data_IF_407074980343
#
_entry.id   IF_407074980343
#
_cell.length_a   1.000
_cell.length_b   1.000
_cell.length_c   1.000
_cell.angle_alpha   90.00
_cell.angle_beta   90.00
_cell.angle_gamma   90.00
#
_symmetry.space_group_name_H-M   'P 1'
#
loop_
_entity.id
_entity.type
_entity.pdbx_description
1 polymer ?
#
# COMPACT_ATOMS: atom_id res chain seq x y z
N UNK A 1 74.01 -17.69 42.27
CA UNK A 1 74.07 -16.13 42.41
C UNK A 1 72.55 -16.10 43.18
N UNK A 2 72.72 -15.68 44.73
CA UNK A 2 71.72 -14.91 45.29
C UNK A 2 69.96 -14.81 44.89
N UNK A 3 69.01 -15.32 45.54
CA UNK A 3 68.64 -15.02 46.79
C UNK A 3 67.37 -13.68 46.58
N UNK A 4 66.39 -13.52 47.01
CA UNK A 4 65.53 -13.44 48.75
C UNK A 4 63.95 -13.59 48.61
N UNK A 5 63.27 -14.57 49.38
CA UNK A 5 62.18 -14.43 50.45
C UNK A 5 61.22 -13.06 50.40
N UNK A 6 60.10 -13.41 50.08
CA UNK A 6 58.97 -12.72 51.70
C UNK A 6 57.56 -12.84 50.85
N UNK A 7 56.73 -12.97 51.77
CA UNK A 7 55.62 -12.19 52.34
C UNK A 7 54.25 -12.27 51.49
N UNK A 8 53.56 -12.33 51.74
CA UNK A 8 52.19 -13.00 52.95
C UNK A 8 50.28 -13.17 52.57
N UNK A 9 50.23 -14.17 53.09
CA UNK A 9 48.66 -14.74 53.57
C UNK A 9 47.43 -13.40 52.99
N UNK A 10 46.54 -14.14 53.48
CA UNK A 10 44.83 -13.77 53.33
C UNK A 10 44.05 -12.83 52.78
N UNK A 11 42.70 -13.16 52.49
CA UNK A 11 41.65 -12.46 52.32
C UNK A 11 41.15 -11.47 53.23
N UNK A 12 40.36 -10.28 53.10
CA UNK A 12 39.31 -9.94 54.04
C UNK A 12 37.92 -10.09 53.02
N UNK A 13 37.50 -11.21 53.51
CA UNK A 13 35.93 -11.44 53.27
C UNK A 13 35.25 -10.04 53.94
N UNK A 14 35.64 -9.17 53.16
CA UNK A 14 34.59 -7.91 53.65
C UNK A 14 34.62 -6.84 52.40
N UNK A 15 32.98 -7.36 51.41
CA UNK A 15 32.00 -6.56 50.99
C UNK A 15 30.47 -7.31 51.03
N UNK A 16 30.22 -7.41 51.65
CA UNK A 16 28.92 -8.18 51.81
C UNK A 16 27.82 -6.95 52.01
N UNK A 17 26.40 -6.32 51.12
CA UNK A 17 25.53 -5.42 50.92
C UNK A 17 26.11 -4.59 50.19
N UNK A 18 25.21 -3.99 49.55
CA UNK A 18 24.10 -3.37 49.16
C UNK A 18 23.99 -3.57 47.67
N UNK A 19 22.52 -4.30 46.88
CA UNK A 19 21.24 -4.17 46.90
C UNK A 19 20.49 -4.91 46.03
N UNK A 20 19.71 -5.59 46.93
CA UNK A 20 18.71 -5.88 46.85
C UNK A 20 17.57 -5.13 46.00
N UNK A 21 17.06 -4.44 44.88
CA UNK A 21 16.14 -3.81 44.61
C UNK A 21 16.11 -3.55 42.95
N UNK A 22 16.18 -4.53 41.78
CA UNK A 22 15.92 -4.83 40.86
C UNK A 22 15.27 -5.81 40.01
N UNK A 23 14.47 -6.62 40.51
CA UNK A 23 13.64 -7.56 40.03
C UNK A 23 12.18 -7.29 40.12
N UNK A 24 11.58 -5.80 40.09
CA UNK A 24 10.35 -5.28 39.49
C UNK A 24 10.31 -4.34 38.13
N UNK A 25 11.00 -5.07 37.52
CA UNK A 25 10.81 -4.64 35.98
C UNK A 25 9.74 -5.93 35.47
N UNK A 26 8.62 -5.22 35.78
CA UNK A 26 7.87 -5.60 34.86
C UNK A 26 7.62 -5.15 33.48
N UNK A 27 8.14 -6.33 32.94
CA UNK A 27 8.28 -6.54 31.64
C UNK A 27 6.04 -6.19 31.16
N UNK A 28 6.00 -5.63 31.12
CA UNK A 28 4.96 -4.99 30.16
C UNK A 28 4.84 -5.69 28.87
N UNK A 29 4.45 -6.55 28.94
CA UNK A 29 4.04 -7.24 27.73
C UNK A 29 3.31 -5.61 26.61
N UNK A 30 4.22 -5.62 25.95
CA UNK A 30 4.07 -4.63 24.79
C UNK A 30 2.28 -5.21 24.75
N UNK A 31 1.60 -4.46 24.70
CA UNK A 31 0.15 -3.64 24.18
C UNK A 31 -0.14 -3.70 22.81
N UNK A 32 0.40 -4.89 22.15
CA UNK A 32 0.30 -4.35 20.88
C UNK A 32 -1.09 -4.05 20.30
N UNK A 33 -1.51 -2.92 20.08
CA UNK A 33 -1.62 -1.67 19.78
C UNK A 33 -2.86 -2.85 18.35
N UNK A 34 -3.47 -3.81 18.58
CA UNK A 34 -3.92 -4.32 16.94
C UNK A 34 -3.86 -3.40 16.49
N UNK A 35 -3.26 -2.38 15.61
CA UNK A 35 -3.28 -1.51 15.00
C UNK A 35 -4.22 -2.20 13.35
N UNK A 36 -5.36 -1.54 13.21
CA UNK A 36 -6.53 -2.30 12.11
C UNK A 36 -5.50 -2.03 11.15
N UNK A 37 -5.38 -3.36 10.16
CA UNK A 37 -5.12 -3.47 8.93
C UNK A 37 -6.32 -2.97 7.88
N UNK A 38 -6.33 -2.19 7.25
CA UNK A 38 -7.65 -1.91 6.29
C UNK A 38 -7.16 -3.09 4.97
N UNK A 39 -5.73 -3.50 4.74
CA UNK A 39 -5.73 -4.13 3.77
C UNK A 39 -5.88 -6.19 3.81
N UNK A 40 -6.81 -6.30 5.30
CA UNK A 40 -7.09 -7.47 5.50
C UNK A 40 -8.30 -8.30 4.59
N UNK A 41 -9.06 -7.76 4.30
CA UNK A 41 -10.26 -7.64 3.70
C UNK A 41 -10.38 -7.30 2.37
N UNK A 42 -9.31 -6.81 1.13
CA UNK A 42 -8.59 -7.28 0.37
C UNK A 42 -8.37 -8.16 -0.77
N UNK A 43 -8.16 -8.57 -1.98
CA UNK A 43 -7.48 -9.93 -2.50
C UNK A 43 -6.42 -9.56 -2.61
N UNK A 44 -5.99 -8.00 -3.27
CA UNK A 44 -4.16 -8.09 -3.61
C UNK A 44 -3.84 -7.22 -2.62
N UNK A 45 -4.00 -8.09 -1.10
CA UNK A 45 -3.42 -7.14 0.32
C UNK A 45 -1.80 -6.91 0.46
N UNK A 46 -1.24 -7.47 -0.37
CA UNK A 46 0.67 -6.80 -0.69
C UNK A 46 0.56 -5.39 -1.43
N UNK A 47 -0.34 -5.49 -2.64
CA UNK A 47 -0.12 -4.05 -3.32
C UNK A 47 -1.10 -3.04 -2.17
N UNK A 48 -2.17 -3.54 -1.21
CA UNK A 48 -2.87 -2.32 -0.95
C UNK A 48 -1.66 -2.31 0.29
N UNK A 49 -1.35 -3.04 1.21
CA UNK A 49 -0.66 -2.74 2.47
C UNK A 49 1.13 -1.39 1.63
N UNK A 50 1.31 -2.00 0.05
CA UNK A 50 2.43 -1.13 -0.34
C UNK A 50 2.08 0.20 -0.64
N UNK A 51 0.73 0.14 -1.04
CA UNK A 51 0.01 1.83 -0.91
C UNK A 51 -0.18 2.67 0.27
N UNK A 52 -0.81 1.75 0.82
CA UNK A 52 -1.42 2.90 1.87
C UNK A 52 -0.31 2.58 3.22
N UNK A 53 1.08 1.84 3.49
CA UNK A 53 2.15 1.72 3.92
C UNK A 53 1.65 1.81 5.88
N UNK A 54 0.40 0.81 5.75
CA UNK A 54 0.51 0.93 7.48
C UNK A 54 -0.83 2.31 7.90
N UNK A 55 -1.19 3.09 7.34
CA UNK A 55 -2.23 3.97 7.15
C UNK A 55 -3.52 3.27 7.83
N UNK A 56 -4.10 3.61 9.29
CA UNK A 56 -5.21 3.26 9.92
C UNK A 56 -6.14 3.73 9.76
N UNK A 57 -6.08 4.96 9.04
CA UNK A 57 -7.66 5.94 9.05
C UNK A 57 -8.04 5.33 7.92
N UNK A 58 -9.45 5.04 7.23
CA UNK A 58 -10.13 4.91 6.36
C UNK A 58 -9.95 5.77 5.20
N UNK A 59 -10.96 7.07 5.65
CA UNK A 59 -10.68 7.93 4.95
C UNK A 59 -9.20 8.30 4.36
N UNK A 60 -8.25 8.31 5.12
CA UNK A 60 -6.82 8.54 4.37
C UNK A 60 -6.25 7.62 3.65
N UNK A 61 -6.46 6.86 4.16
CA UNK A 61 -6.10 5.07 3.15
C UNK A 61 -6.60 5.43 1.61
N UNK A 62 -8.15 5.43 1.51
CA UNK A 62 -8.86 5.49 0.44
C UNK A 62 -8.29 6.64 -0.50
N UNK A 63 -8.32 7.50 0.02
CA UNK A 63 -7.79 8.72 -0.50
C UNK A 63 -6.52 8.94 -1.34
N UNK A 64 -5.46 8.17 -0.35
CA UNK A 64 -3.73 7.93 -0.60
C UNK A 64 -4.22 6.79 -1.73
N UNK A 65 -4.97 5.58 -1.84
CA UNK A 65 -4.83 4.65 -2.83
C UNK A 65 -5.61 5.40 -4.07
N UNK A 66 -6.19 6.28 -4.01
CA UNK A 66 -7.23 6.18 -5.63
C UNK A 66 -5.88 7.61 -5.71
N UNK A 67 -5.32 8.14 -4.99
CA UNK A 67 -4.15 9.44 -5.49
C UNK A 67 -3.14 8.36 -6.60
N UNK A 68 -2.84 7.09 -5.72
CA UNK A 68 -1.67 6.72 -6.09
C UNK A 68 -2.00 5.74 -7.95
N UNK A 69 -3.34 5.34 -7.93
CA UNK A 69 -4.04 4.81 -9.17
C UNK A 69 -4.12 5.83 -10.34
N UNK A 70 -4.70 7.41 -9.73
CA UNK A 70 -4.13 8.33 -10.93
C UNK A 70 -3.02 8.23 -11.48
N UNK A 71 -1.90 8.38 -10.33
CA UNK A 71 -0.35 8.57 -10.72
C UNK A 71 -0.17 7.33 -11.70
N UNK A 72 -0.50 6.13 -11.24
CA UNK A 72 -0.23 4.76 -12.01
C UNK A 72 -0.29 4.94 -13.24
N UNK A 73 -2.30 5.31 -13.31
CA UNK A 73 -3.10 5.34 -14.70
C UNK A 73 -2.29 6.77 -15.60
N UNK A 74 -2.09 7.57 -15.35
CA UNK A 74 -1.43 8.79 -15.75
C UNK A 74 0.10 8.55 -16.21
N UNK A 75 0.63 7.57 -15.99
CA UNK A 75 2.35 6.83 -16.16
C UNK A 75 1.78 6.04 -17.48
N UNK A 76 0.18 5.22 -16.76
CA UNK A 76 -0.14 4.06 -18.60
C UNK A 76 -0.64 5.29 -20.08
N UNK A 77 -1.13 6.26 -19.42
CA UNK A 77 -1.75 7.27 -20.44
C UNK A 77 -0.37 7.76 -21.65
N UNK A 78 0.94 8.39 -20.63
CA UNK A 78 1.90 9.17 -20.77
C UNK A 78 2.61 7.67 -22.23
N UNK A 79 2.85 6.18 -21.23
CA UNK A 79 3.60 5.63 -22.02
C UNK A 79 2.33 5.05 -23.17
N UNK A 80 1.23 4.85 -23.20
CA UNK A 80 0.43 5.06 -24.72
C UNK A 80 0.53 5.64 -25.49
N UNK A 81 0.94 7.17 -25.73
CA UNK A 81 1.20 7.87 -26.38
C UNK A 81 2.86 7.95 -27.02
N UNK A 82 3.97 6.97 -26.28
CA UNK A 82 4.86 6.76 -26.71
C UNK A 82 4.82 6.26 -27.99
N UNK A 83 4.08 5.03 -27.79
CA UNK A 83 3.45 3.96 -28.95
C UNK A 83 3.08 4.62 -30.65
N UNK A 84 3.04 3.60 -31.28
CA UNK A 84 2.94 3.79 -32.79
C UNK A 84 1.35 3.91 -32.86
N UNK A 85 1.11 5.17 -33.47
CA UNK A 85 -0.69 5.63 -33.48
C UNK A 85 -1.01 4.09 -34.02
N UNK A 86 -1.49 2.88 -34.00
CA UNK A 86 -2.82 2.04 -34.29
C UNK A 86 -4.26 2.63 -33.67
N UNK A 87 -5.28 1.83 -33.47
CA UNK A 87 -6.74 1.94 -33.10
C UNK A 87 -6.53 1.21 -32.10
N UNK A 88 -6.20 0.32 -31.38
CA UNK A 88 -6.10 -0.02 -30.17
C UNK A 88 -5.17 1.07 -29.49
N UNK A 89 -4.38 1.11 -29.84
CA UNK A 89 -3.40 2.47 -28.96
C UNK A 89 -4.41 3.88 -28.60
N UNK A 90 -5.16 4.11 -29.77
CA UNK A 90 -6.39 5.12 -29.65
C UNK A 90 -7.38 5.11 -28.75
N UNK A 91 -7.82 3.47 -28.94
CA UNK A 91 -8.76 3.02 -27.54
C UNK A 91 -7.74 3.19 -25.98
N UNK A 92 -6.56 2.43 -25.91
CA UNK A 92 -6.31 2.65 -24.35
C UNK A 92 -5.55 4.06 -24.25
N UNK A 93 -5.18 4.55 -24.92
CA UNK A 93 -5.41 6.32 -24.90
C UNK A 93 -6.44 7.23 -24.32
N UNK A 94 -7.48 6.73 -24.88
CA UNK A 94 -9.03 7.40 -24.14
C UNK A 94 -9.53 6.15 -23.18
N UNK A 95 -9.52 4.96 -22.60
CA UNK A 95 -9.98 4.61 -21.91
C UNK A 95 -8.57 4.49 -20.67
N UNK A 96 -7.45 5.06 -20.57
CA UNK A 96 -6.66 5.51 -19.63
C UNK A 96 -7.18 6.98 -19.28
N UNK A 97 -7.71 8.53 -20.47
CA UNK A 97 -8.26 9.70 -19.94
C UNK A 97 -9.18 9.62 -19.20
N UNK A 98 -10.39 8.53 -19.30
CA UNK A 98 -11.50 8.12 -18.72
C UNK A 98 -11.13 7.77 -17.42
N UNK A 99 -10.59 6.73 -17.24
CA UNK A 99 -10.22 6.50 -16.07
C UNK A 99 -9.51 7.48 -14.98
N UNK A 100 -8.89 8.31 -15.82
CA UNK A 100 -7.85 9.71 -15.07
C UNK A 100 -9.55 10.43 -14.87
N UNK A 101 -10.00 10.73 -15.68
CA UNK A 101 -11.42 11.64 -15.28
C UNK A 101 -12.16 11.02 -13.90
N UNK A 102 -12.17 9.62 -14.19
CA UNK A 102 -13.56 9.39 -12.64
C UNK A 102 -12.51 8.39 -11.49
N UNK A 103 -11.30 8.46 -11.70
CA UNK A 103 -10.85 8.45 -10.62
C UNK A 103 -10.73 10.12 -9.66
N UNK A 104 -10.26 11.34 -10.76
CA UNK A 104 -10.03 12.56 -10.12
C UNK A 104 -12.06 12.81 -9.35
N UNK A 105 -13.01 12.80 -10.00
CA UNK A 105 -14.38 12.63 -9.94
C UNK A 105 -14.64 11.82 -8.34
N UNK A 106 -13.89 10.33 -8.52
CA UNK A 106 -14.01 9.64 -7.30
C UNK A 106 -13.00 10.63 -5.53
N UNK A 107 -11.79 10.86 -6.33
CA UNK A 107 -11.41 12.04 -4.89
C UNK A 107 -12.59 13.02 -4.55
N UNK A 108 -13.67 13.46 -5.65
CA UNK A 108 -14.06 14.68 -5.34
C UNK A 108 -15.54 14.34 -4.28
N UNK A 109 -16.01 12.80 -4.91
CA UNK A 109 -16.85 12.29 -4.42
C UNK A 109 -16.65 11.61 -2.76
N UNK A 110 -15.36 11.29 -2.73
CA UNK A 110 -14.85 10.77 -1.37
C UNK A 110 -15.19 11.90 -0.49
N UNK A 111 -14.42 13.42 -0.37
CA UNK A 111 -14.74 14.40 -0.28
C UNK A 111 -16.29 14.89 0.36
N UNK A 112 -16.83 14.77 -0.34
CA UNK A 112 -18.51 14.92 -0.05
C UNK A 112 -19.44 13.87 0.21
N UNK A 113 -18.43 12.28 0.82
CA UNK A 113 -19.15 11.11 1.34
C UNK A 113 -20.56 10.83 0.42
N UNK A 114 -20.42 11.06 -0.76
CA UNK A 114 -21.21 10.53 -1.63
C UNK A 114 -20.42 8.86 -2.57
N UNK A 115 -20.78 8.24 -1.62
CA UNK A 115 -20.54 6.35 -1.88
C UNK A 115 -20.56 6.32 -3.11
N UNK A 116 -22.14 6.41 -3.78
CA UNK A 116 -22.72 5.92 -4.76
C UNK A 116 -21.89 6.47 -6.11
N UNK A 117 -21.68 7.39 -6.21
CA UNK A 117 -20.58 7.74 -7.20
C UNK A 117 -19.59 7.48 -7.11
N UNK A 118 -18.91 7.52 -5.80
CA UNK A 118 -17.58 6.60 -5.43
C UNK A 118 -17.21 5.85 -6.27
N UNK A 119 -18.36 4.81 -5.79
CA UNK A 119 -18.32 3.74 -6.21
C UNK A 119 -18.45 3.42 -7.68
N UNK A 120 -19.36 3.98 -8.29
CA UNK A 120 -19.68 4.16 -9.65
C UNK A 120 -18.02 4.50 -10.13
N UNK A 121 -17.66 5.47 -10.37
CA UNK A 121 -16.30 5.92 -10.63
C UNK A 121 -15.33 5.09 -10.67
N UNK A 122 -15.28 4.46 -9.41
CA UNK A 122 -13.94 3.23 -9.24
C UNK A 122 -14.50 1.96 -10.19
N UNK A 123 -15.65 2.10 -10.15
CA UNK A 123 -16.28 0.67 -11.06
C UNK A 123 -15.92 0.64 -12.22
N UNK A 124 -16.13 2.18 -12.90
CA UNK A 124 -16.14 2.51 -14.23
C UNK A 124 -14.66 2.67 -14.57
N UNK A 125 -13.75 3.26 -13.70
CA UNK A 125 -12.26 3.08 -14.00
C UNK A 125 -11.78 1.28 -14.50
N UNK A 126 -11.80 0.63 -13.42
CA UNK A 126 -11.64 -0.86 -13.99
C UNK A 126 -12.04 -1.33 -15.39
N UNK A 127 -13.26 -1.14 -15.48
CA UNK A 127 -13.75 -1.14 -16.84
C UNK A 127 -12.86 -0.52 -18.44
N UNK A 128 -12.80 0.28 -18.17
CA UNK A 128 -12.01 0.69 -19.29
C UNK A 128 -10.24 0.02 -19.27
N UNK A 129 -9.85 -0.04 -18.53
CA UNK A 129 -8.78 -1.03 -18.27
C UNK A 129 -8.87 -2.29 -18.93
N UNK A 130 -10.23 -2.67 -18.64
CA UNK A 130 -10.19 -4.13 -18.94
C UNK A 130 -10.79 -3.84 -20.74
N UNK A 131 -11.55 -2.94 -21.41
CA UNK A 131 -11.67 -2.32 -22.68
C UNK A 131 -10.52 -1.76 -23.73
N UNK A 132 -9.33 -1.68 -22.44
CA UNK A 132 -8.01 -1.35 -23.06
C UNK A 132 -7.55 -2.87 -23.98
N UNK A 133 -7.49 -3.86 -22.63
CA UNK A 133 -7.44 -4.84 -23.46
C UNK A 133 -7.66 -5.83 -24.39
N UNK A 134 -9.39 -5.64 -24.43
CA UNK A 134 -10.32 -6.24 -24.70
C UNK A 134 -9.95 -5.64 -26.51
N UNK A 135 -10.05 -4.54 -26.76
CA UNK A 135 -9.29 -4.10 -27.72
C UNK A 135 -8.32 -4.56 -28.96
N UNK A 136 -7.50 -5.29 -28.52
CA UNK A 136 -6.06 -6.03 -28.55
C UNK A 136 -6.82 -7.60 -29.12
N UNK A 137 -7.51 -8.17 -27.64
CA UNK A 137 -8.07 -9.43 -27.82
C UNK A 137 -9.37 -9.94 -29.34
N UNK A 138 -9.72 -8.83 -29.50
CA UNK A 138 -10.78 -8.57 -30.68
C UNK A 138 -9.92 -8.10 -32.12
N UNK A 139 -8.65 -8.06 -31.81
CA UNK A 139 -8.10 -7.22 -33.05
C UNK A 139 -6.74 -8.55 -33.37
N UNK A 140 -6.92 -9.79 -32.21
CA UNK A 140 -6.20 -11.17 -32.43
C UNK A 140 -4.47 -10.77 -31.92
N UNK A 141 -4.14 -9.43 -31.39
CA UNK A 141 -3.18 -9.20 -31.12
C UNK A 141 -2.94 -9.25 -29.59
N UNK A 142 -1.69 -9.72 -28.99
CA UNK A 142 -1.49 -9.25 -27.50
C UNK A 142 -1.51 -8.03 -27.28
N UNK A 143 -1.82 -6.94 -26.01
CA UNK A 143 -1.88 -6.02 -25.21
C UNK A 143 -0.76 -5.94 -24.67
N UNK A 144 0.39 -4.80 -25.13
CA UNK A 144 1.52 -4.59 -24.37
C UNK A 144 1.29 -3.55 -22.87
N UNK A 145 -0.03 -3.89 -22.78
CA UNK A 145 -0.33 -3.02 -21.60
C UNK A 145 -0.79 -4.31 -20.64
N UNK A 146 -1.28 -5.19 -21.06
CA UNK A 146 -1.94 -6.33 -20.30
C UNK A 146 -1.35 -6.56 -18.77
N UNK A 147 -0.24 -6.49 -18.60
CA UNK A 147 0.33 -6.20 -16.97
C UNK A 147 0.16 -5.18 -16.30
N UNK A 148 -0.47 -4.18 -17.08
CA UNK A 148 0.05 -2.75 -16.42
C UNK A 148 -2.09 -2.37 -16.16
N UNK A 149 -2.21 -2.34 -17.13
CA UNK A 149 -4.12 -2.66 -16.81
C UNK A 149 -4.34 -3.58 -15.79
N UNK A 150 -3.73 -5.06 -15.60
CA UNK A 150 -4.15 -5.89 -14.68
C UNK A 150 -3.53 -5.28 -13.08
N UNK A 151 -2.52 -4.52 -13.17
CA UNK A 151 -2.36 -3.80 -11.29
C UNK A 151 -2.98 -2.50 -11.91
N UNK A 152 -3.31 -2.10 -12.52
CA UNK A 152 -4.32 -0.56 -12.31
C UNK A 152 -5.57 -0.84 -12.27
N UNK A 153 -6.19 -2.56 -12.46
CA UNK A 153 -7.50 -2.72 -11.80
C UNK A 153 -7.79 -3.09 -10.50
N UNK A 154 -6.34 -4.14 -10.46
CA UNK A 154 -6.28 -4.21 -8.63
C UNK A 154 -5.91 -3.06 -7.91
N UNK A 155 -5.31 -2.00 -7.94
CA UNK A 155 -5.09 -0.84 -7.53
C UNK A 155 -6.70 -0.34 -7.05
N UNK A 156 -7.68 -0.17 -7.89
CA UNK A 156 -9.24 0.34 -8.08
C UNK A 156 -10.07 -0.42 -7.28
N UNK A 157 -9.75 -1.90 -7.50
CA UNK A 157 -10.52 -3.05 -6.55
C UNK A 157 -9.73 -2.55 -5.35
N UNK A 158 -8.84 -2.63 -5.01
CA UNK A 158 -8.69 -2.23 -3.64
C UNK A 158 -9.08 -0.78 -3.00
N UNK A 159 -9.23 -0.21 -3.79
CA UNK A 159 -9.95 1.28 -2.88
C UNK A 159 -11.67 0.64 -2.99
N UNK A 160 -12.29 0.04 -3.64
CA UNK A 160 -13.23 -0.15 -3.43
C UNK A 160 -13.78 -0.73 -1.92
N UNK A 161 -12.98 -1.80 -1.99
CA UNK A 161 -12.29 -2.43 -0.29
C UNK A 161 -12.42 -1.41 0.48
N UNK A 162 -11.31 -0.51 0.32
CA UNK A 162 -11.23 0.49 1.35
C UNK A 162 -12.52 1.66 1.17
N UNK A 163 -13.35 1.79 0.53
CA UNK A 163 -14.16 2.49 0.63
C UNK A 163 -15.38 2.04 1.60
N UNK A 164 -15.62 0.60 1.80
CA UNK A 164 -16.47 0.17 3.03
C UNK A 164 -16.17 0.18 4.42
N UNK A 165 -14.86 0.39 4.01
CA UNK A 165 -14.26 0.98 5.53
C UNK A 165 -14.39 2.50 6.29
N UNK A 166 -15.20 3.04 5.42
CA UNK A 166 -15.51 4.53 6.16
C UNK A 166 -17.01 4.56 6.74
N UNK A 167 -16.68 4.86 7.95
CA UNK A 167 -18.00 5.24 8.85
C UNK A 167 -18.27 6.48 8.17
#
# INVERSE_FOLDING_TARGET
MSINIKNLISFPLVFLAIATLLLAGEVKANTAVKRKDLCSGVDYKPLCRSVVKGITDPLTATKVAISYAIIKTKQAYTQSKTMANNDNIKICKEMYDDAITNLEKSLKSLHVKDKGTLNSDLSAAISYFSTCDDSYAESGEDSPFATLNKILEHMVDNCLVLVTQIR
#
